data_IF_289084358215
#
_entry.id   IF_289084358215
#
_cell.length_a   1.000
_cell.length_b   1.000
_cell.length_c   1.000
_cell.angle_alpha   90.00
_cell.angle_beta   90.00
_cell.angle_gamma   90.00
#
_symmetry.space_group_name_H-M   'P 1'
#
loop_
_entity.id
_entity.type
_entity.pdbx_description
1 polymer ?
#
# COMPACT_ATOMS: atom_id res chain seq x y z
N UNK A 1 12.90 37.22 34.41
CA UNK A 1 14.04 36.27 33.46
C UNK A 1 13.58 35.20 33.97
N UNK A 2 13.18 34.62 35.17
CA UNK A 2 12.78 33.18 35.34
C UNK A 2 11.52 32.61 34.77
N UNK A 3 10.82 33.71 34.26
CA UNK A 3 9.81 32.94 33.49
C UNK A 3 9.94 32.62 32.05
N UNK A 4 11.25 32.73 31.86
CA UNK A 4 11.44 32.80 30.27
C UNK A 4 12.40 31.10 30.09
N UNK A 5 12.98 30.81 31.56
CA UNK A 5 13.04 29.64 31.81
C UNK A 5 12.24 28.68 31.95
N UNK A 6 11.41 28.80 32.25
CA UNK A 6 10.41 28.07 32.52
C UNK A 6 9.32 27.26 31.67
N UNK A 7 9.27 28.90 30.77
CA UNK A 7 8.60 28.22 29.10
C UNK A 7 9.75 27.90 28.51
N UNK A 8 10.77 27.76 28.48
CA UNK A 8 11.89 27.27 27.45
C UNK A 8 12.15 25.04 28.26
N UNK A 9 12.07 25.30 29.10
CA UNK A 9 11.49 23.93 30.14
C UNK A 9 10.43 23.18 29.43
N UNK A 10 9.62 24.29 29.14
CA UNK A 10 8.03 23.38 29.22
C UNK A 10 8.14 23.49 27.32
N UNK A 11 8.73 23.99 26.46
CA UNK A 11 9.14 23.71 25.08
C UNK A 11 9.55 22.80 25.04
N UNK A 12 10.51 22.22 25.46
CA UNK A 12 11.70 21.40 25.27
C UNK A 12 10.94 20.11 25.76
N UNK A 13 10.41 20.04 26.95
CA UNK A 13 9.55 19.22 27.63
C UNK A 13 8.00 18.67 26.33
N UNK A 14 7.72 19.61 25.35
CA UNK A 14 6.83 19.39 24.91
C UNK A 14 7.55 18.71 23.24
N UNK A 15 8.42 19.59 23.12
CA UNK A 15 9.27 18.82 21.74
C UNK A 15 9.37 17.21 21.85
N UNK A 16 10.04 16.91 23.69
CA UNK A 16 10.79 15.70 24.21
C UNK A 16 9.67 14.99 23.75
N UNK A 17 8.37 14.98 24.11
CA UNK A 17 7.22 14.73 24.09
C UNK A 17 6.80 13.86 22.78
N UNK A 18 6.36 15.17 21.99
CA UNK A 18 5.96 14.88 20.58
C UNK A 18 7.46 13.92 20.09
N UNK A 19 8.20 14.38 19.88
CA UNK A 19 9.37 13.52 19.63
C UNK A 19 9.42 12.18 19.48
N UNK A 20 9.46 11.26 21.06
CA UNK A 20 8.89 10.39 21.28
C UNK A 20 7.97 9.60 20.88
N UNK A 21 6.53 9.72 21.02
CA UNK A 21 5.26 9.84 20.64
C UNK A 21 5.54 9.54 18.75
N UNK A 22 6.31 10.31 18.17
CA UNK A 22 6.06 10.15 16.85
C UNK A 22 7.20 8.90 16.44
N UNK A 23 8.75 8.55 16.61
CA UNK A 23 9.59 7.85 16.66
C UNK A 23 8.41 6.38 17.15
N UNK A 24 8.09 6.75 18.31
CA UNK A 24 7.20 5.05 18.29
C UNK A 24 5.70 4.78 17.65
N UNK A 25 5.14 5.79 16.97
CA UNK A 25 4.21 5.99 15.90
C UNK A 25 4.48 5.64 14.91
N UNK A 26 5.82 5.65 14.70
CA UNK A 26 6.35 5.89 13.16
C UNK A 26 7.28 4.42 13.66
N UNK A 27 7.60 3.51 14.22
CA UNK A 27 8.13 2.74 14.50
C UNK A 27 6.77 1.08 14.30
N UNK A 28 6.17 1.51 15.15
CA UNK A 28 4.14 1.02 15.36
C UNK A 28 3.77 0.65 13.71
N UNK A 29 4.06 1.97 12.95
CA UNK A 29 3.61 1.82 11.36
C UNK A 29 4.32 1.09 10.62
N UNK A 30 5.85 1.11 10.76
CA UNK A 30 6.92 -0.02 10.32
C UNK A 30 6.80 -1.31 10.72
N UNK A 31 6.16 -1.74 11.83
CA UNK A 31 6.25 -3.18 12.62
C UNK A 31 4.57 -3.70 11.49
N UNK A 32 3.69 -2.79 11.67
CA UNK A 32 2.07 -3.11 10.82
C UNK A 32 2.42 -3.11 9.59
N UNK A 33 3.28 -2.48 8.62
CA UNK A 33 3.56 -2.25 7.54
C UNK A 33 3.99 -3.64 7.40
N UNK A 34 4.70 -4.40 8.13
CA UNK A 34 5.85 -5.44 7.59
C UNK A 34 5.65 -6.52 8.01
N UNK A 35 3.93 -6.37 8.86
CA UNK A 35 3.28 -7.67 8.89
C UNK A 35 2.54 -7.57 7.73
N UNK A 36 1.85 -6.41 7.54
CA UNK A 36 1.36 -6.69 5.97
C UNK A 36 1.72 -7.04 4.70
N UNK A 37 3.11 -6.57 4.87
CA UNK A 37 4.17 -7.38 3.63
C UNK A 37 4.30 -8.92 3.96
N UNK A 38 4.50 -9.30 4.74
CA UNK A 38 4.85 -10.51 5.63
C UNK A 38 3.76 -11.22 5.14
N UNK A 39 2.58 -11.15 5.73
CA UNK A 39 1.08 -11.36 4.87
C UNK A 39 0.86 -11.69 3.69
N UNK A 40 1.26 -10.85 3.21
CA UNK A 40 0.78 -11.19 1.53
C UNK A 40 1.62 -11.63 0.69
N UNK A 41 3.39 -11.91 1.43
CA UNK A 41 3.97 -12.57 0.43
C UNK A 41 3.66 -14.14 1.50
N UNK A 42 3.58 -14.69 2.76
CA UNK A 42 3.25 -15.57 2.62
C UNK A 42 1.93 -16.65 3.19
N UNK A 43 0.88 -15.70 2.64
CA UNK A 43 -0.25 -16.13 1.95
C UNK A 43 -0.63 -15.24 0.52
N UNK A 44 0.10 -16.03 -0.54
CA UNK A 44 -0.51 -15.48 -1.71
C UNK A 44 -1.79 -15.27 -1.52
N UNK A 45 -2.50 -14.00 -1.73
CA UNK A 45 -3.43 -13.81 -1.82
C UNK A 45 -4.39 -15.23 -3.20
N UNK A 46 -5.56 -15.14 -2.69
CA UNK A 46 -6.03 -16.06 -4.05
C UNK A 46 -6.29 -15.02 -4.76
N UNK A 47 -5.94 -15.22 -6.03
CA UNK A 47 -6.11 -14.01 -7.39
C UNK A 47 -7.30 -12.76 -6.83
N UNK A 48 -6.88 -11.96 -5.52
CA UNK A 48 -8.55 -10.42 -5.72
C UNK A 48 -7.67 -10.20 -7.03
N UNK A 49 -8.43 -10.60 -7.79
CA UNK A 49 -9.30 -9.86 -9.33
C UNK A 49 -9.06 -8.23 -8.99
N UNK A 50 -7.90 -7.77 -9.36
CA UNK A 50 -7.47 -5.88 -9.42
C UNK A 50 -8.48 -5.48 -9.48
N UNK A 51 -8.96 -4.78 -8.11
CA UNK A 51 -9.88 -3.60 -8.39
C UNK A 51 -8.75 -2.63 -7.93
N UNK A 52 -8.41 -1.86 -9.23
CA UNK A 52 -7.27 -1.20 -9.29
C UNK A 52 -7.06 -0.10 -8.35
N UNK A 53 -5.78 -0.15 -8.11
CA UNK A 53 -4.81 1.00 -7.32
C UNK A 53 -4.00 1.79 -8.26
N UNK A 54 -4.52 2.57 -8.89
CA UNK A 54 -3.96 3.52 -9.79
C UNK A 54 -2.88 4.03 -9.50
N UNK A 55 -1.74 3.58 -10.08
CA UNK A 55 -0.62 4.00 -10.51
C UNK A 55 -0.34 5.13 -11.75
N UNK A 56 0.52 6.08 -11.57
CA UNK A 56 0.33 6.95 -12.22
C UNK A 56 1.00 6.98 -14.33
N UNK A 57 1.05 7.54 -14.92
CA UNK A 57 0.49 7.64 -16.16
C UNK A 57 2.62 7.50 -16.71
N UNK A 58 3.19 6.23 -16.99
CA UNK A 58 4.33 6.32 -17.68
C UNK A 58 4.25 4.97 -19.08
N UNK A 59 4.02 6.02 -20.01
CA UNK A 59 3.60 5.70 -20.88
C UNK A 59 4.35 4.45 -21.34
N UNK A 60 3.41 3.55 -22.20
CA UNK A 60 3.35 2.42 -22.83
C UNK A 60 1.65 2.20 -22.99
N UNK A 61 1.42 2.45 -23.87
CA UNK A 61 -0.16 2.07 -24.48
C UNK A 61 -0.20 0.60 -24.95
N UNK A 62 0.70 -0.05 -25.58
CA UNK A 62 0.80 -1.30 -26.34
C UNK A 62 0.42 -2.44 -25.55
N UNK A 63 1.48 -2.87 -23.70
CA UNK A 63 1.37 -3.93 -23.37
C UNK A 63 -0.02 -4.35 -22.51
N UNK A 64 -0.25 -3.03 -22.08
CA UNK A 64 -2.11 -3.42 -21.20
C UNK A 64 -3.55 -3.83 -22.41
N UNK A 65 -3.18 -3.45 -23.62
CA UNK A 65 -3.77 -3.61 -24.53
C UNK A 65 -3.91 -5.10 -24.81
N UNK A 66 -2.37 -5.54 -25.12
CA UNK A 66 -1.88 -7.16 -25.18
C UNK A 66 -2.45 -7.93 -24.38
N UNK A 67 -2.27 -7.61 -22.90
CA UNK A 67 -2.64 -8.38 -21.77
C UNK A 67 -4.36 -8.22 -21.88
N UNK A 68 -4.95 -7.75 -21.94
CA UNK A 68 -6.36 -7.09 -22.21
C UNK A 68 -7.06 -8.21 -23.41
N UNK A 69 -6.36 -8.06 -24.70
CA UNK A 69 -6.93 -8.89 -25.79
C UNK A 69 -6.71 -10.35 -25.27
N UNK A 70 -5.75 -10.97 -24.16
CA UNK A 70 -4.99 -11.74 -23.79
C UNK A 70 -6.16 -12.49 -23.52
N UNK A 71 -6.93 -11.62 -22.38
CA UNK A 71 -7.82 -11.94 -21.12
C UNK A 71 -8.80 -12.22 -21.43
N UNK A 72 -9.71 -11.77 -22.58
CA UNK A 72 -10.56 -11.72 -23.44
C UNK A 72 -10.37 -12.60 -24.51
N UNK A 73 -9.70 -13.25 -24.63
CA UNK A 73 -9.56 -13.91 -25.87
C UNK A 73 -9.84 -15.53 -25.01
N UNK A 74 -9.23 -15.70 -24.08
CA UNK A 74 -9.34 -16.81 -23.08
C UNK A 74 -10.46 -17.02 -22.17
N UNK A 75 -11.16 -15.70 -22.35
CA UNK A 75 -12.53 -15.90 -21.68
C UNK A 75 -13.26 -16.38 -22.54
N UNK A 76 -13.14 -15.84 -23.93
CA UNK A 76 -14.02 -15.91 -25.34
C UNK A 76 -13.95 -17.52 -25.58
N UNK A 77 -12.65 -18.03 -25.54
CA UNK A 77 -12.58 -19.14 -25.93
C UNK A 77 -13.24 -20.34 -24.54
N UNK A 78 -12.82 -20.08 -23.08
CA UNK A 78 -13.61 -21.22 -22.15
C UNK A 78 -15.28 -21.21 -22.95
N UNK A 79 -15.54 -19.73 -22.32
CA UNK A 79 -17.23 -19.67 -23.08
C UNK A 79 -17.90 -20.91 -24.10
N UNK A 80 -17.08 -20.39 -25.52
CA UNK A 80 -17.43 -21.37 -26.88
C UNK A 80 -16.94 -22.64 -26.43
N UNK A 81 -16.21 -23.32 -25.39
CA UNK A 81 -15.39 -24.37 -25.58
C UNK A 81 -16.86 -24.91 -24.89
N UNK A 82 -17.23 -24.52 -23.45
CA UNK A 82 -18.56 -24.65 -22.59
C UNK A 82 -19.53 -24.94 -22.95
N UNK A 83 -19.69 -24.27 -24.12
CA UNK A 83 -21.22 -23.90 -24.66
C UNK A 83 -21.22 -25.05 -26.19
N UNK A 84 -20.36 -25.86 -26.18
CA UNK A 84 -20.39 -26.60 -27.22
C UNK A 84 -20.31 -28.15 -26.79
N UNK A 85 -20.98 -28.41 -25.47
CA UNK A 85 -21.47 -29.65 -24.70
C UNK A 85 -22.41 -29.48 -24.45
#
# INVERSE_FOLDING_TARGET
MQDLELLQEGLALMALGMGVVFVFLTVLVISVTLMSKLVGRFQPAPVAVDTGKKSSPSSVPSAQNDEVMAVISAAVHRYRSTRRR
#
